data_IF_441094547100
#
_entry.id   IF_441094547100
#
_cell.length_a   1.000
_cell.length_b   1.000
_cell.length_c   1.000
_cell.angle_alpha   90.00
_cell.angle_beta   90.00
_cell.angle_gamma   90.00
#
_symmetry.space_group_name_H-M   'P 1'
#
loop_
_entity.id
_entity.type
_entity.pdbx_description
1 polymer ?
#
# COMPACT_ATOMS: atom_id res chain seq x y z
N UNK A 1 -4.14 10.03 -1.04
CA UNK A 1 -5.94 9.64 -0.82
C UNK A 1 -6.12 8.34 -0.73
N UNK A 2 -6.97 8.03 0.34
CA UNK A 2 -7.30 6.37 0.73
C UNK A 2 -8.25 5.88 0.13
N UNK A 3 -8.73 4.92 -0.94
CA UNK A 3 -9.95 4.47 -1.37
C UNK A 3 -10.45 3.62 -0.52
N UNK A 4 -11.80 4.12 -0.86
CA UNK A 4 -12.97 3.20 -0.03
C UNK A 4 -12.33 1.98 0.44
N UNK A 5 -12.15 0.60 -0.33
CA UNK A 5 -11.61 -0.45 -0.31
C UNK A 5 -10.40 -0.72 0.87
N UNK A 6 -8.96 0.39 0.35
CA UNK A 6 -7.97 0.88 1.47
C UNK A 6 -8.32 1.00 2.96
N UNK A 7 -9.10 1.90 3.43
CA UNK A 7 -9.43 2.26 4.34
C UNK A 7 -10.42 0.81 4.79
N UNK A 8 -11.12 0.38 4.53
CA UNK A 8 -11.79 -0.87 4.86
C UNK A 8 -10.69 -2.06 5.28
N UNK A 9 -9.76 -2.11 4.54
CA UNK A 9 -8.52 -2.74 4.15
C UNK A 9 -7.71 -2.54 6.21
N UNK A 10 -7.56 -1.30 6.28
CA UNK A 10 -6.78 -1.03 7.25
C UNK A 10 -8.09 -0.42 8.19
N UNK A 11 -8.85 -0.83 8.18
CA UNK A 11 -9.73 -1.22 10.01
C UNK A 11 -9.85 -2.35 10.04
N UNK A 12 -9.89 -3.51 9.10
CA UNK A 12 -9.52 -4.89 8.99
C UNK A 12 -8.55 -5.28 10.22
N UNK A 13 -6.93 -4.23 9.80
CA UNK A 13 -6.02 -4.83 10.13
C UNK A 13 -5.88 -4.41 11.95
N UNK A 14 -6.46 -2.57 12.09
CA UNK A 14 -6.55 -2.22 13.33
C UNK A 14 -7.02 -3.11 13.97
N UNK A 15 -8.35 -3.71 13.74
CA UNK A 15 -9.54 -4.80 14.68
C UNK A 15 -8.72 -5.81 14.49
N UNK A 16 -7.80 -6.65 14.03
CA UNK A 16 -7.58 -7.97 14.07
C UNK A 16 -5.90 -8.07 14.17
N UNK A 17 -5.03 -7.29 13.79
CA UNK A 17 -3.64 -7.50 14.29
C UNK A 17 -2.72 -5.78 14.32
N UNK A 18 -2.89 -5.43 15.22
CA UNK A 18 -2.48 -3.89 15.20
C UNK A 18 -0.70 -3.95 14.71
N UNK A 19 -0.29 -5.21 14.74
CA UNK A 19 1.26 -4.97 14.38
C UNK A 19 1.08 -4.73 12.97
N UNK A 20 0.24 -5.16 12.35
CA UNK A 20 0.16 -5.38 10.43
C UNK A 20 -0.51 -4.05 10.29
N UNK A 21 -1.41 -3.15 11.46
CA UNK A 21 -2.09 -1.89 11.03
C UNK A 21 -0.78 -0.91 10.91
N UNK A 22 0.05 -1.21 12.21
CA UNK A 22 1.48 -0.24 12.63
C UNK A 22 2.35 -0.56 10.96
N UNK A 23 2.36 -1.53 10.51
CA UNK A 23 3.37 -1.40 9.42
C UNK A 23 2.88 -0.79 8.41
N UNK A 24 1.75 -0.76 8.16
CA UNK A 24 0.79 -0.35 6.53
C UNK A 24 0.97 1.01 7.41
N UNK A 25 1.21 2.00 8.42
CA UNK A 25 1.06 3.09 8.86
C UNK A 25 2.60 3.62 8.29
N UNK A 26 3.79 2.83 8.76
CA UNK A 26 5.14 2.87 8.36
C UNK A 26 5.16 2.87 6.65
N UNK A 27 4.51 1.86 5.81
CA UNK A 27 4.69 2.12 4.43
C UNK A 27 4.11 3.21 3.73
N UNK A 28 3.11 3.86 4.58
CA UNK A 28 2.20 4.57 3.71
C UNK A 28 3.30 6.17 4.06
N UNK A 29 3.69 6.15 5.17
CA UNK A 29 4.77 6.98 5.07
C UNK A 29 6.08 7.10 4.11
N UNK A 30 6.75 5.93 4.07
CA UNK A 30 7.48 5.71 3.23
C UNK A 30 7.23 6.50 1.84
N UNK A 31 5.72 5.56 1.73
CA UNK A 31 5.43 5.78 0.61
C UNK A 31 5.18 7.41 0.22
N UNK A 32 5.07 8.28 0.78
CA UNK A 32 4.75 9.64 0.57
C UNK A 32 6.04 10.04 0.40
N UNK A 33 6.93 9.57 1.46
CA UNK A 33 8.21 10.07 1.44
C UNK A 33 8.86 10.04 -0.02
N UNK A 34 8.81 8.85 -0.19
CA UNK A 34 9.60 8.51 -1.82
C UNK A 34 8.83 6.59 -2.24
N UNK A 35 7.91 7.40 -3.32
CA UNK A 35 6.76 6.27 -4.15
C UNK A 35 7.13 4.94 -4.49
N UNK A 36 8.73 5.30 -5.16
CA UNK A 36 9.66 4.20 -6.02
C UNK A 36 11.11 3.66 -5.16
N UNK A 37 11.14 4.06 -3.98
CA UNK A 37 11.62 3.69 -3.45
C UNK A 37 11.79 3.41 -1.85
N UNK A 38 12.65 2.48 -1.02
CA UNK A 38 12.28 2.38 0.39
C UNK A 38 12.05 1.02 0.81
N UNK A 39 11.28 1.06 1.94
CA UNK A 39 10.88 -0.11 2.90
C UNK A 39 10.10 -1.26 1.95
N UNK A 40 9.68 -2.43 2.58
CA UNK A 40 9.06 -2.80 1.61
C UNK A 40 9.14 -3.43 -0.20
N UNK A 41 10.42 -3.22 -0.31
CA UNK A 41 10.28 -3.61 -1.60
C UNK A 41 9.61 -3.28 -2.50
N UNK A 42 9.19 -1.90 -2.67
CA UNK A 42 8.75 -0.96 -4.02
C UNK A 42 8.52 -2.05 -5.15
N UNK A 43 7.57 -2.25 -5.69
CA UNK A 43 7.70 -2.98 -7.17
C UNK A 43 6.35 -2.56 -8.30
N UNK A 44 6.64 -2.11 -9.22
CA UNK A 44 5.91 -1.50 -10.10
C UNK A 44 5.20 -2.93 -10.88
N UNK A 45 3.46 -2.59 -10.91
CA UNK A 45 2.88 -3.74 -11.36
C UNK A 45 2.61 -3.69 -12.80
N UNK A 46 3.23 -3.47 -13.82
CA UNK A 46 2.90 -2.76 -14.75
C UNK A 46 1.68 -3.75 -15.96
N UNK A 47 1.11 -4.84 -15.21
CA UNK A 47 0.20 -5.39 -15.46
C UNK A 47 -1.30 -4.88 -15.39
N UNK A 48 -0.88 -4.05 -14.11
CA UNK A 48 -2.42 -3.15 -13.96
C UNK A 48 -2.68 -1.86 -14.39
N UNK A 49 -1.48 -1.72 -15.02
CA UNK A 49 -1.62 -0.46 -15.33
C UNK A 49 -0.26 0.81 -14.98
N UNK A 50 0.01 2.08 -15.70
CA UNK A 50 1.09 2.58 -15.28
C UNK A 50 0.66 3.37 -13.97
N UNK A 51 1.94 3.84 -13.49
CA UNK A 51 1.83 4.09 -11.84
C UNK A 51 0.99 2.95 -11.28
N UNK A 52 1.36 2.21 -11.85
CA UNK A 52 0.36 1.25 -10.21
C UNK A 52 1.68 0.71 -9.59
N UNK A 53 1.50 0.46 -8.40
CA UNK A 53 2.74 -0.14 -7.46
C UNK A 53 2.57 -0.76 -6.44
N UNK A 54 3.40 -1.92 -5.89
CA UNK A 54 2.80 -2.21 -4.64
C UNK A 54 4.15 -2.59 -3.74
N UNK A 55 3.95 -2.40 -2.10
CA UNK A 55 5.05 -2.60 -1.17
C UNK A 55 4.34 -4.22 -0.47
N UNK A 56 5.37 -4.56 0.42
CA UNK A 56 5.27 -5.93 0.94
C UNK A 56 4.85 -5.63 2.09
N UNK A 57 3.57 -5.35 2.58
CA UNK A 57 2.87 -5.70 4.11
C UNK A 57 3.07 -6.93 5.00
N UNK A 58 3.29 -8.24 4.71
CA UNK A 58 3.91 -9.33 5.19
C UNK A 58 3.75 -10.41 3.92
N UNK A 59 4.14 -11.72 4.35
CA UNK A 59 4.57 -12.21 3.53
C UNK A 59 3.32 -12.84 2.28
N UNK A 60 1.98 -12.43 2.65
CA UNK A 60 0.80 -12.70 2.02
C UNK A 60 -0.16 -11.11 1.16
N UNK A 61 0.48 -10.24 1.88
CA UNK A 61 -0.46 -8.97 1.78
C UNK A 61 0.41 -8.12 1.09
N UNK A 62 -0.18 -7.23 0.46
CA UNK A 62 0.52 -6.21 -0.17
C UNK A 62 -0.24 -4.66 -0.19
N UNK A 63 0.73 -3.41 -0.22
CA UNK A 63 0.39 -2.79 0.04
C UNK A 63 0.09 -2.14 -1.97
N UNK A 64 -0.91 -1.86 -2.18
CA UNK A 64 -1.04 -1.31 -3.35
C UNK A 64 -1.83 0.15 -3.92
N UNK A 65 -0.71 0.95 -4.57
CA UNK A 65 -1.22 2.67 -4.43
C UNK A 65 -0.81 2.55 -5.96
N UNK A 66 -1.28 4.30 -6.78
CA UNK A 66 -1.12 4.33 -7.69
C UNK A 66 -0.85 5.66 -8.07
N UNK A 67 0.65 6.14 -8.42
CA UNK A 67 1.40 7.27 -8.06
C UNK A 67 0.97 8.06 -9.63
N UNK A 68 0.32 9.28 -9.72
CA UNK A 68 -0.18 9.95 -11.02
C UNK A 68 -0.50 11.07 -10.77
N UNK A 69 0.16 12.00 -11.42
CA UNK A 69 -0.03 13.91 -11.44
C UNK A 69 -0.08 14.24 -10.04
N UNK A 70 1.69 13.76 -9.46
CA UNK A 70 2.19 14.58 -7.94
C UNK A 70 0.73 13.61 -7.01
N UNK A 71 -0.03 13.15 -7.33
CA UNK A 71 -0.88 12.21 -6.30
C UNK A 71 -0.39 10.87 -6.01
N UNK A 72 -0.65 10.73 -5.11
CA UNK A 72 -0.98 9.21 -4.72
C UNK A 72 -2.26 8.45 -4.10
N UNK A 73 -3.04 7.44 -4.25
CA UNK A 73 -4.17 6.78 -3.84
C UNK A 73 -3.49 5.86 -3.52
N UNK A 74 -3.89 5.01 -2.62
CA UNK A 74 -3.62 3.58 -1.89
C UNK A 74 -5.30 2.96 -2.07
N UNK A 75 -4.80 1.89 -2.37
CA UNK A 75 -6.09 1.25 -2.86
C UNK A 75 -6.49 -0.28 -2.56
N UNK A 76 -5.37 -0.88 -1.84
CA UNK A 76 -6.07 -1.80 -1.26
C UNK A 76 -4.56 -1.79 -0.37
N UNK A 77 -5.09 -3.14 1.39
CA UNK A 77 -3.71 -3.16 1.69
C UNK A 77 -4.01 -4.51 2.53
N UNK A 78 -4.75 -5.74 1.03
CA UNK A 78 -4.87 -7.26 1.89
C UNK A 78 -4.71 -7.65 0.72
N UNK A 79 -3.77 -8.79 0.71
CA UNK A 79 -4.08 -10.05 -0.29
C UNK A 79 -2.84 -9.13 -1.25
N UNK A 80 -2.65 -10.00 -1.98
CA UNK A 80 -1.76 -9.60 -3.54
C UNK A 80 -2.69 -10.38 -4.82
N UNK A 81 -1.81 -9.68 -5.81
CA UNK A 81 -2.06 -10.27 -7.31
C UNK A 81 -1.32 -11.29 -7.87
#
# INVERSE_FOLDING_TARGET
>A
MFQPEFREDLRFWVETDRRTALRILDLIEAVMRDPFSGIGKPEPLKYLGAGVWSRRITQEHRLVYVVQHEQINFVQARYHY
#
